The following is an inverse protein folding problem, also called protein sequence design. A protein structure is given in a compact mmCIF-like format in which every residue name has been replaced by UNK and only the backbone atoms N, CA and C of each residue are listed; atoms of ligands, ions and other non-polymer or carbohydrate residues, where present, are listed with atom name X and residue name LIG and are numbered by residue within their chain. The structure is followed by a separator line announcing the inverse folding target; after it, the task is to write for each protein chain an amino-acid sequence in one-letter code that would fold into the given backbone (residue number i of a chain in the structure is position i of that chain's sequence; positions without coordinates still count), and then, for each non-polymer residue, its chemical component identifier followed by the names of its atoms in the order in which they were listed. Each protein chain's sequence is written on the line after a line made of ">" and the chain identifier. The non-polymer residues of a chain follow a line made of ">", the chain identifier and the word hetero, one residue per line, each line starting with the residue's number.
data_IF_471204891807
#
_entry.id   IF_471204891807
#
_cell.length_a   1.000
_cell.length_b   1.000
_cell.length_c   1.000
_cell.angle_alpha   90.00
_cell.angle_beta   90.00
_cell.angle_gamma   90.00
#
_symmetry.space_group_name_H-M   'P 1'
#
loop_
_entity.id
_entity.type
_entity.pdbx_description
1 polymer ?
#
# COMPACT_ATOMS: atom_id res chain seq x y z
N UNK A 1 -17.61 19.18 -3.17
CA UNK A 1 -16.28 19.33 -2.41
C UNK A 1 -14.97 19.33 -2.81
N UNK A 2 -14.38 20.16 -3.45
CA UNK A 2 -12.90 20.33 -4.49
C UNK A 2 -11.77 19.69 -3.48
N UNK A 3 -11.00 18.60 -4.05
CA UNK A 3 -10.16 18.37 -2.90
C UNK A 3 -8.51 18.20 -3.54
N UNK A 4 -7.50 18.90 -3.79
CA UNK A 4 -6.51 18.54 -3.80
C UNK A 4 -5.64 17.65 -3.13
N UNK A 5 -5.24 16.58 -3.76
CA UNK A 5 -4.08 15.68 -3.43
C UNK A 5 -2.43 16.06 -4.02
N UNK A 6 -2.12 16.31 -2.46
CA UNK A 6 -0.32 15.97 -2.73
C UNK A 6 0.33 14.91 -2.57
N UNK A 7 1.27 14.28 -3.22
CA UNK A 7 1.84 12.74 -3.17
C UNK A 7 3.35 13.37 -3.59
N UNK A 8 4.55 12.86 -2.66
CA UNK A 8 6.02 12.84 -3.11
C UNK A 8 5.88 12.42 -4.82
N UNK A 9 5.44 11.67 -4.93
CA UNK A 9 5.50 10.80 -6.49
C UNK A 9 4.50 9.82 -6.45
N UNK A 10 4.65 8.78 -7.84
CA UNK A 10 3.42 8.06 -8.23
C UNK A 10 3.99 6.88 -8.87
N UNK A 11 5.27 6.73 -8.55
CA UNK A 11 5.39 5.35 -8.82
C UNK A 11 4.90 4.13 -8.41
N UNK A 12 5.34 2.60 -8.45
CA UNK A 12 4.33 1.65 -8.14
C UNK A 12 4.82 1.71 -6.32
N UNK A 13 4.38 1.66 -5.56
CA UNK A 13 3.93 1.08 -4.65
C UNK A 13 2.69 1.40 -3.77
N UNK A 14 2.67 0.75 -2.22
CA UNK A 14 1.33 0.15 -1.67
C UNK A 14 0.36 2.09 -1.62
N UNK A 15 1.67 3.13 -1.06
CA UNK A 15 0.71 4.36 -0.90
C UNK A 15 -0.07 5.39 -1.95
N UNK A 16 0.78 4.61 -3.08
CA UNK A 16 0.40 5.02 -4.76
C UNK A 16 -1.13 5.00 -4.98
N UNK A 17 -0.76 3.10 -4.67
CA UNK A 17 -1.90 2.33 -5.32
C UNK A 17 -3.35 2.91 -4.26
N UNK A 18 -2.67 2.62 -3.13
CA UNK A 18 -4.15 3.33 -1.80
C UNK A 18 -4.17 4.53 -2.58
N UNK A 19 -3.79 5.84 -2.80
CA UNK A 19 -4.44 7.02 -3.01
C UNK A 19 -5.22 6.86 -4.43
N UNK A 20 -4.91 5.94 -5.59
CA UNK A 20 -5.46 5.82 -6.64
C UNK A 20 -6.68 5.13 -6.25
N UNK A 21 -6.76 4.11 -5.78
CA UNK A 21 -8.22 3.42 -4.97
C UNK A 21 -8.95 4.32 -4.21
N UNK A 22 -8.52 4.86 -3.12
CA UNK A 22 -9.23 5.85 -2.73
C UNK A 22 -9.82 7.06 -3.53
N UNK A 23 -9.24 7.62 -4.72
CA UNK A 23 -9.87 8.45 -5.87
C UNK A 23 -11.14 8.09 -6.32
N UNK A 24 -10.87 6.53 -6.50
CA UNK A 24 -12.20 6.04 -7.36
C UNK A 24 -13.33 5.76 -6.36
N UNK A 25 -13.23 6.08 -4.98
CA UNK A 25 -14.44 5.81 -4.18
C UNK A 25 -14.62 6.84 -3.71
N UNK A 26 -13.76 8.02 -3.26
CA UNK A 26 -14.03 9.28 -2.81
C UNK A 26 -15.56 10.56 -3.91
N UNK A 27 -16.38 10.50 -3.18
CA UNK A 27 -17.82 11.72 -3.97
C UNK A 27 -17.05 12.80 -4.10
N UNK A 28 -15.68 13.22 -4.42
CA UNK A 28 -14.88 14.77 -4.42
C UNK A 28 -14.74 14.91 -6.12
N UNK A 29 -14.32 16.24 -6.11
CA UNK A 29 -13.76 16.62 -7.23
C UNK A 29 -12.45 17.02 -6.94
N UNK A 30 -11.48 15.61 -7.33
CA UNK A 30 -10.18 15.71 -7.25
C UNK A 30 -9.40 15.64 -7.82
N UNK A 31 -8.27 16.95 -7.46
CA UNK A 31 -7.13 17.05 -8.79
C UNK A 31 -6.03 16.21 -7.63
N UNK A 32 -4.80 15.80 -8.26
CA UNK A 32 -3.62 15.12 -8.08
C UNK A 32 -2.75 16.57 -8.46
N UNK A 33 -1.60 15.92 -7.35
CA UNK A 33 0.17 16.94 -7.91
C UNK A 33 0.84 16.00 -7.20
N UNK A 34 1.83 15.37 -7.98
CA UNK A 34 2.92 14.98 -7.90
C UNK A 34 4.06 15.53 -7.75
N UNK A 35 4.64 15.62 -6.49
CA UNK A 35 6.03 16.56 -6.31
C UNK A 35 7.30 16.20 -7.58
N UNK A 36 7.54 14.60 -7.61
CA UNK A 36 8.63 14.14 -8.15
C UNK A 36 7.84 13.36 -8.91
N UNK A 37 8.59 12.19 -10.11
CA UNK A 37 8.35 11.12 -10.87
C UNK A 37 6.85 10.80 -11.03
N UNK A 38 6.15 11.41 -11.62
CA UNK A 38 5.01 10.87 -12.33
C UNK A 38 5.03 10.15 -12.94
N UNK A 39 4.85 8.58 -12.67
CA UNK A 39 4.97 7.12 -13.40
C UNK A 39 4.31 6.90 -13.63
N UNK A 40 4.03 5.29 -13.36
CA UNK A 40 2.97 4.49 -14.23
C UNK A 40 1.58 4.90 -13.40
N UNK A 41 1.43 4.79 -12.01
CA UNK A 41 0.53 5.31 -11.17
C UNK A 41 -0.48 6.60 -11.44
N UNK A 42 0.54 7.78 -11.65
CA UNK A 42 0.21 9.04 -12.42
C UNK A 42 -0.15 8.39 -13.83
N UNK A 43 -0.19 7.72 -14.83
CA UNK A 43 -1.00 7.43 -15.95
C UNK A 43 -2.87 7.03 -15.94
N UNK A 44 -2.32 6.20 -15.07
CA UNK A 44 -3.24 5.23 -14.71
C UNK A 44 -4.35 6.49 -13.69
N UNK A 45 -4.23 6.86 -12.98
CA UNK A 45 -4.87 8.05 -12.02
C UNK A 45 -5.77 9.22 -12.99
N UNK A 46 -4.44 9.44 -14.56
CA UNK A 46 -5.63 10.22 -15.31
C UNK A 46 -6.29 9.45 -16.21
N UNK A 47 -6.09 8.09 -16.48
CA UNK A 47 -6.88 7.29 -17.25
C UNK A 47 -8.32 7.19 -16.59
N UNK A 48 -8.36 7.35 -15.20
CA UNK A 48 -9.62 7.20 -14.53
C UNK A 48 -10.59 8.65 -14.32
N UNK A 49 -9.84 9.30 -15.36
CA UNK A 49 -10.43 10.61 -15.42
C UNK A 49 -10.07 11.92 -14.41
N UNK A 50 -8.83 11.47 -13.80
CA UNK A 50 -8.56 12.78 -12.89
C UNK A 50 -6.96 13.37 -13.50
N UNK A 51 -7.60 14.66 -13.18
CA UNK A 51 -6.42 15.44 -13.60
C UNK A 51 -5.17 15.15 -12.47
N UNK A 52 -3.97 14.99 -12.89
CA UNK A 52 -2.80 14.44 -12.54
C UNK A 52 -1.53 15.93 -13.20
N UNK A 53 -1.03 16.32 -12.08
CA UNK A 53 0.24 17.34 -12.59
C UNK A 53 1.55 17.03 -12.07
N UNK A 54 2.08 16.42 -12.72
CA UNK A 54 3.66 17.10 -12.28
C UNK A 54 4.69 17.95 -12.10
N UNK A 55 4.84 17.96 -10.59
CA UNK A 55 5.43 19.58 -10.42
C UNK A 55 7.06 19.72 -10.74
N UNK A 56 7.69 18.37 -11.21
CA UNK A 56 8.68 18.28 -11.10
C UNK A 56 10.38 19.19 -11.02
N UNK A 57 9.84 18.64 -9.10
CA UNK A 57 10.95 18.58 -7.92
C UNK A 57 12.01 18.49 -8.68
N UNK A 58 13.33 19.03 -8.29
CA UNK A 58 14.20 18.30 -8.33
C UNK A 58 14.87 17.84 -7.61
N UNK A 59 14.60 17.54 -6.04
CA UNK A 59 14.92 17.20 -5.00
C UNK A 59 14.19 17.92 -3.72
N UNK A 60 14.96 17.60 -2.42
CA UNK A 60 14.47 17.86 -0.86
C UNK A 60 14.44 19.16 -1.08
N UNK A 61 15.40 20.13 -1.84
CA UNK A 61 15.52 21.59 -1.19
C UNK A 61 15.29 22.47 -2.73
N UNK A 62 14.44 21.92 -3.24
CA UNK A 62 13.86 22.53 -4.44
C UNK A 62 12.58 23.89 -3.43
N UNK A 63 13.19 24.74 -3.26
CA UNK A 63 11.96 25.55 -2.85
C UNK A 63 11.69 26.41 -3.32
N UNK A 64 11.90 26.63 -5.00
CA UNK A 64 11.36 27.48 -6.15
C UNK A 64 10.14 26.47 -6.82
N UNK A 65 9.60 25.16 -5.85
CA UNK A 65 8.37 24.19 -6.06
C UNK A 65 7.35 24.87 -5.24
N UNK A 66 7.64 25.72 -4.06
CA UNK A 66 6.80 26.09 -3.25
C UNK A 66 5.52 27.37 -3.62
N UNK A 67 6.26 29.18 -4.55
CA UNK A 67 5.71 29.42 -5.41
C UNK A 67 4.69 28.79 -6.55
N UNK A 68 5.26 27.53 -7.36
CA UNK A 68 4.72 26.94 -8.32
C UNK A 68 3.45 26.45 -7.54
N UNK A 69 3.66 25.44 -6.74
CA UNK A 69 2.92 25.02 -5.35
C UNK A 69 1.56 25.86 -4.98
N UNK A 70 1.88 27.11 -4.55
CA UNK A 70 1.00 28.17 -4.03
C UNK A 70 -0.19 28.37 -5.11
N UNK A 71 0.57 28.63 -6.63
CA UNK A 71 0.09 29.02 -7.69
C UNK A 71 -1.49 28.03 -7.92
N UNK A 72 -0.51 26.75 -8.09
CA UNK A 72 -1.97 25.91 -8.49
C UNK A 72 -3.15 25.65 -7.67
N UNK A 73 -2.47 25.85 -6.02
CA UNK A 73 -4.05 25.41 -4.95
C UNK A 73 -4.97 26.88 -4.94
N UNK A 74 -4.26 28.25 -5.30
CA UNK A 74 -4.88 29.49 -5.66
C UNK A 74 -6.08 28.76 -6.77
N UNK A 75 -5.22 29.17 -7.84
CA UNK A 75 -6.10 28.66 -8.90
C UNK A 75 -7.40 27.70 -9.20
N UNK A 76 -6.84 26.35 -8.46
CA UNK A 76 -7.99 25.63 -8.22
C UNK A 76 -9.16 26.13 -7.31
N UNK A 77 -8.94 26.91 -6.42
CA UNK A 77 -10.29 27.09 -5.23
C UNK A 77 -10.78 25.93 -4.49
N UNK A 78 -9.37 25.22 -4.02
CA UNK A 78 -9.95 24.09 -3.15
C UNK A 78 -10.36 23.99 -1.95
N UNK A 79 -11.40 23.22 -1.62
CA UNK A 79 -12.06 23.22 -0.16
C UNK A 79 -11.39 22.23 0.95
N UNK A 80 -9.89 21.79 0.65
CA UNK A 80 -9.11 20.53 1.09
C UNK A 80 -8.24 20.73 0.16
N UNK A 81 -6.78 20.44 1.16
CA UNK A 81 -5.27 20.25 0.43
C UNK A 81 -4.92 18.86 1.71
N UNK A 82 -5.31 17.58 0.91
CA UNK A 82 -4.73 16.93 1.23
C UNK A 82 -3.04 15.97 0.89
N UNK A 83 -2.59 15.67 1.69
CA UNK A 83 -1.24 15.51 1.71
C UNK A 83 -0.57 13.67 2.24
N UNK A 84 0.13 13.54 1.20
CA UNK A 84 0.60 11.78 1.24
C UNK A 84 2.14 11.91 1.26
N UNK A 85 2.70 11.29 1.89
CA UNK A 85 4.38 11.04 1.92
C UNK A 85 4.83 11.99 2.59
N UNK A 86 6.31 11.97 3.03
CA UNK A 86 6.61 13.21 4.36
C UNK A 86 6.99 14.26 3.36
N UNK A 87 7.61 14.25 2.25
CA UNK A 87 7.77 15.35 1.59
C UNK A 87 6.56 16.04 1.01
N UNK A 88 6.13 15.81 0.76
CA UNK A 88 4.21 16.18 0.28
C UNK A 88 3.96 16.93 1.72
N UNK A 89 4.09 16.05 2.69
CA UNK A 89 2.89 16.80 4.17
C UNK A 89 3.83 18.18 4.45
N UNK A 90 5.18 18.22 4.24
CA UNK A 90 6.07 19.18 4.52
C UNK A 90 5.63 20.58 3.45
N UNK A 91 5.87 19.92 2.37
CA UNK A 91 5.53 21.30 1.05
C UNK A 91 4.30 21.19 0.77
N UNK A 92 3.38 20.53 1.16
CA UNK A 92 2.16 20.83 0.79
C UNK A 92 1.17 21.89 2.19
N UNK A 93 1.56 21.00 3.04
CA UNK A 93 1.11 21.97 4.18
C UNK A 93 1.85 23.47 4.14
N UNK A 94 3.15 23.66 4.02
CA UNK A 94 3.27 25.23 4.10
C UNK A 94 2.36 25.86 2.45
N UNK A 95 2.58 24.89 1.90
CA UNK A 95 1.88 25.84 0.57
C UNK A 95 0.66 26.02 0.66
N UNK A 96 0.22 25.16 0.91
CA UNK A 96 -1.46 25.51 1.17
C UNK A 96 -1.56 26.30 2.41
N UNK A 97 -0.95 26.93 3.38
CA UNK A 97 -1.06 27.87 4.45
C UNK A 97 -0.67 29.42 3.74
N UNK A 98 -0.13 28.89 2.51
CA UNK A 98 0.32 30.13 1.69
C UNK A 98 -0.82 30.87 0.73
N UNK A 99 -1.38 29.69 0.45
CA UNK A 99 -2.70 29.92 -0.65
C UNK A 99 -3.56 30.61 -0.06
N UNK A 100 -3.50 30.46 1.54
CA UNK A 100 -4.73 30.98 2.14
C UNK A 100 -5.97 30.03 3.15
N UNK A 101 -5.53 28.37 2.37
CA UNK A 101 -6.39 27.22 2.42
C UNK A 101 -5.66 26.65 4.15
N UNK A 102 -7.40 26.66 4.83
CA UNK A 102 -6.65 26.06 6.53
C UNK A 102 -7.29 24.37 6.37
N UNK A 103 -8.19 23.61 5.62
CA UNK A 103 -8.31 22.52 5.82
C UNK A 103 -7.14 21.80 5.44
N UNK A 104 -6.25 21.38 6.02
CA UNK A 104 -5.34 20.59 5.93
C UNK A 104 -5.20 19.58 6.41
N UNK A 105 -4.94 18.78 5.51
CA UNK A 105 -5.11 16.74 5.98
C UNK A 105 -3.94 16.31 5.72
N UNK A 106 -3.26 15.23 6.07
CA UNK A 106 -2.11 14.59 5.58
C UNK A 106 -2.03 13.16 6.07
N UNK A 107 -2.01 12.21 5.19
CA UNK A 107 -1.78 10.48 5.63
C UNK A 107 -0.53 10.19 5.82
N UNK A 108 -0.34 9.69 6.96
CA UNK A 108 0.98 8.77 7.22
C UNK A 108 1.03 7.43 6.37
N UNK A 109 1.54 7.37 5.53
CA UNK A 109 1.77 5.61 5.38
C UNK A 109 2.79 4.97 5.54
N UNK A 110 3.94 5.26 5.96
CA UNK A 110 5.03 4.39 6.11
C UNK A 110 6.15 5.15 7.43
N UNK A 111 4.97 5.63 8.48
CA UNK A 111 6.03 5.59 9.83
C UNK A 111 6.04 4.41 10.41
N UNK A 112 7.36 4.44 10.63
CA UNK A 112 8.02 3.32 11.25
C UNK A 112 8.62 3.35 12.38
N UNK A 113 9.17 2.78 13.36
CA UNK A 113 9.80 2.90 14.54
C UNK A 113 10.96 3.43 14.70
N UNK A 114 11.66 2.94 13.11
CA UNK A 114 13.09 3.37 13.35
C UNK A 114 13.24 3.86 11.95
N UNK A 115 12.61 3.62 10.81
CA UNK A 115 12.62 4.75 9.72
C UNK A 115 11.23 5.32 8.87
N UNK A 116 11.30 6.60 8.53
CA UNK A 116 10.19 6.81 7.41
C UNK A 116 10.70 6.55 6.05
N UNK A 117 9.54 5.62 5.01
CA UNK A 117 9.81 5.95 3.68
C UNK A 117 11.18 5.24 3.41
N UNK A 118 11.52 4.58 4.09
CA UNK A 118 13.09 3.63 3.56
C UNK A 118 14.08 4.43 4.91
N UNK A 119 13.96 5.43 5.25
CA UNK A 119 14.89 6.40 5.46
C UNK A 119 15.44 6.32 7.18
N UNK A 120 15.98 6.39 7.64
CA UNK A 120 16.80 6.70 9.28
C UNK A 120 15.51 7.93 9.81
N UNK A 121 15.34 7.88 10.84
CA UNK A 121 14.26 8.84 11.78
C UNK A 121 15.67 9.03 12.25
N UNK A 122 15.90 10.56 11.80
CA UNK A 122 16.59 11.41 12.85
C UNK A 122 16.01 12.43 13.78
N UNK A 123 16.41 12.79 14.78
CA UNK A 123 16.00 14.34 15.63
C UNK A 123 15.66 15.56 14.58
N UNK A 124 16.53 15.74 13.96
CA UNK A 124 15.95 16.76 13.14
C UNK A 124 15.04 16.44 12.30
N UNK A 125 14.34 15.21 11.38
CA UNK A 125 13.55 14.78 10.66
C UNK A 125 11.94 14.92 11.48
N UNK A 126 12.30 14.33 12.69
CA UNK A 126 11.22 14.81 13.66
C UNK A 126 10.62 16.23 14.07
N UNK A 127 11.93 16.93 14.35
CA UNK A 127 11.88 18.10 15.02
C UNK A 127 10.95 18.80 13.38
N UNK A 128 11.35 18.79 12.33
CA UNK A 128 11.00 19.12 11.00
C UNK A 128 9.19 18.84 10.54
N UNK A 129 9.18 17.07 10.83
CA UNK A 129 7.96 16.82 10.41
C UNK A 129 6.75 17.58 11.34
N UNK A 130 6.99 17.64 13.13
CA UNK A 130 6.58 18.10 14.40
C UNK A 130 5.78 20.07 13.88
N UNK A 131 7.06 20.51 13.43
CA UNK A 131 6.75 22.32 12.89
C UNK A 131 5.97 21.93 11.50
N UNK A 132 5.92 21.31 10.35
CA UNK A 132 5.20 20.76 9.73
C UNK A 132 3.83 20.57 9.69
N UNK A 133 3.66 20.12 10.62
CA UNK A 133 2.16 19.05 11.40
C UNK A 133 0.93 20.22 12.03
N UNK A 134 2.03 21.25 12.55
CA UNK A 134 1.25 22.16 13.29
C UNK A 134 0.41 23.25 11.83
N UNK A 135 1.17 23.30 10.64
CA UNK A 135 0.29 23.97 9.50
C UNK A 135 -0.88 23.35 9.01
N UNK A 136 -1.12 21.87 9.71
CA UNK A 136 -2.59 20.42 8.84
C UNK A 136 -3.32 21.08 10.62
N UNK A 137 -4.64 20.66 9.97
CA UNK A 137 -5.54 20.20 10.85
C UNK A 137 -5.55 19.13 11.29
N UNK A 138 -5.62 17.80 10.70
CA UNK A 138 -5.55 16.41 11.24
C UNK A 138 -4.72 15.70 10.22
N UNK A 139 -4.12 14.90 10.78
CA UNK A 139 -3.27 14.23 10.38
C UNK A 139 -3.72 12.39 10.79
N UNK A 140 -3.81 11.66 9.36
CA UNK A 140 -4.60 10.98 9.09
C UNK A 140 -3.56 9.11 9.29
N UNK A 141 -3.43 8.69 10.36
CA UNK A 141 -3.07 7.03 10.41
C UNK A 141 -3.70 6.39 9.45
N UNK A 142 -2.68 5.52 9.14
CA UNK A 142 -3.46 4.45 7.81
C UNK A 142 -3.63 2.87 8.92
N UNK A 143 -2.82 3.52 10.28
CA UNK A 143 -3.44 2.04 11.33
C UNK A 143 -3.35 2.70 13.16
N UNK A 144 -3.76 2.21 13.64
CA UNK A 144 -3.76 2.20 15.45
C UNK A 144 -2.39 2.04 15.83
N UNK A 145 -1.83 1.74 15.25
CA UNK A 145 -0.31 1.53 15.51
C UNK A 145 0.40 2.91 14.85
N UNK A 146 0.67 2.92 13.62
CA UNK A 146 0.98 4.85 13.08
C UNK A 146 0.43 5.64 13.84
N UNK A 147 -0.92 5.72 14.14
CA UNK A 147 -1.26 6.60 15.29
C UNK A 147 -1.26 7.19 16.71
N UNK A 148 -0.35 5.85 17.09
CA UNK A 148 0.29 5.42 18.68
C UNK A 148 1.55 6.13 18.41
N UNK A 149 2.28 5.83 17.02
CA UNK A 149 3.50 6.30 16.86
C UNK A 149 3.87 7.64 16.56
N UNK A 150 3.00 8.51 15.78
CA UNK A 150 2.66 9.51 15.76
C UNK A 150 2.38 10.68 17.21
N UNK A 151 1.67 10.04 18.14
CA UNK A 151 1.60 10.37 19.05
C UNK A 151 2.91 10.58 19.76
N UNK A 152 3.48 9.19 19.96
CA UNK A 152 4.73 9.21 21.20
C UNK A 152 5.56 10.15 19.84
N UNK A 153 5.24 10.86 18.69
CA UNK A 153 6.55 11.99 18.39
C UNK A 153 5.90 13.29 19.00
N UNK A 154 5.07 12.68 19.55
CA UNK A 154 4.32 15.26 19.92
C UNK A 154 3.44 14.90 19.29
N UNK A 155 2.65 14.39 18.72
CA UNK A 155 1.53 14.80 17.48
C UNK A 155 0.46 14.80 18.72
N UNK A 156 -0.59 15.62 19.00
CA UNK A 156 -1.91 15.53 19.82
C UNK A 156 -2.82 14.73 19.42
N UNK A 157 -3.26 14.14 20.39
CA UNK A 157 -4.40 12.87 20.00
C UNK A 157 -5.45 13.48 19.01
N UNK A 158 -5.98 14.48 19.57
CA UNK A 158 -6.94 15.34 19.21
C UNK A 158 -7.31 15.45 17.86
N UNK A 159 -5.74 15.75 17.27
CA UNK A 159 -5.61 16.09 15.73
C UNK A 159 -5.17 14.83 15.19
N UNK A 160 -5.17 13.39 15.72
CA UNK A 160 -4.84 12.21 14.88
C UNK A 160 -6.53 11.43 14.66
N UNK A 161 -6.47 11.25 13.59
CA UNK A 161 -7.37 10.24 13.30
C UNK A 161 -7.15 8.92 12.50
N UNK A 162 -7.56 7.99 12.65
CA UNK A 162 -6.67 6.71 11.65
C UNK A 162 -8.76 6.04 10.71
N UNK A 163 -8.02 6.19 10.05
CA UNK A 163 -8.48 5.77 8.65
C UNK A 163 -7.95 4.53 8.19
N UNK A 164 -8.21 3.39 8.13
CA UNK A 164 -7.39 1.80 7.57
C UNK A 164 -6.93 2.65 6.17
N UNK A 165 -6.06 1.90 5.09
CA UNK A 165 -5.79 1.38 4.28
C UNK A 165 -7.21 0.35 3.70
N UNK A 166 -7.57 0.59 2.93
CA UNK A 166 -8.71 -0.28 2.13
C UNK A 166 -8.35 -1.16 1.07
N UNK A 167 -9.75 -1.75 0.46
CA UNK A 167 -9.16 -2.84 -0.33
C UNK A 167 -10.31 -3.26 -1.06
N UNK A 168 -10.83 -3.77 -2.65
CA UNK A 168 -11.69 -3.93 -3.55
C UNK A 168 -11.70 -5.50 -2.77
N UNK A 169 -12.42 -6.14 -1.99
CA UNK A 169 -12.17 -7.56 -1.28
C UNK A 169 -12.82 -8.62 -2.33
N UNK A 170 -13.88 -8.21 -2.78
CA UNK A 170 -14.26 -9.02 -3.88
C UNK A 170 -13.46 -9.09 -4.98
N UNK A 171 -12.47 -8.19 -5.17
CA UNK A 171 -11.24 -8.07 -6.52
C UNK A 171 -10.37 -9.49 -5.90
N UNK A 172 -10.32 -9.54 -4.69
CA UNK A 172 -8.58 -10.86 -4.25
C UNK A 172 -9.38 -12.02 -3.81
N UNK A 173 -11.37 -12.13 -4.31
CA UNK A 173 -11.51 -13.51 -3.67
C UNK A 173 -11.05 -14.36 -5.00
N UNK A 174 -10.69 -15.75 -4.07
CA UNK A 174 -9.84 -16.96 -4.77
C UNK A 174 -10.78 -17.34 -6.32
N UNK A 175 -9.93 -17.46 -7.22
CA UNK A 175 -10.93 -18.11 -8.48
C UNK A 175 -9.37 -19.30 -9.27
N UNK A 176 -10.49 -20.16 -8.62
CA UNK A 176 -9.88 -21.90 -9.21
C UNK A 176 -9.05 -21.76 -10.21
N UNK A 177 -9.82 -21.17 -11.65
CA UNK A 177 -9.95 -20.98 -13.13
C UNK A 177 -8.07 -20.02 -13.02
N UNK A 178 -7.91 -18.86 -12.37
CA UNK A 178 -7.03 -17.92 -12.62
C UNK A 178 -5.82 -18.33 -11.97
N UNK A 179 -6.26 -19.20 -10.84
CA UNK A 179 -5.07 -20.17 -10.09
C UNK A 179 -4.39 -21.24 -11.04
N UNK A 180 -5.40 -22.15 -11.70
CA UNK A 180 -4.65 -23.34 -13.03
C UNK A 180 -3.91 -22.18 -14.24
N UNK A 181 -4.15 -21.16 -14.76
CA UNK A 181 -3.91 -20.20 -15.22
C UNK A 181 -2.11 -19.92 -15.57
N UNK A 182 -2.24 -19.35 -14.24
CA UNK A 182 -1.41 -18.66 -13.35
C UNK A 182 -0.19 -19.34 -13.17
N UNK A 183 -0.38 -20.52 -12.26
CA UNK A 183 0.50 -21.40 -12.11
C UNK A 183 1.23 -22.17 -13.31
N UNK A 184 0.40 -22.72 -14.25
CA UNK A 184 0.59 -22.68 -15.74
C UNK A 184 1.85 -21.90 -16.40
N UNK A 185 1.57 -20.08 -16.56
CA UNK A 185 2.36 -19.25 -16.87
C UNK A 185 3.70 -19.18 -15.84
N UNK A 186 3.83 -19.57 -15.00
CA UNK A 186 4.83 -18.84 -13.78
C UNK A 186 5.73 -20.82 -14.07
N UNK A 187 5.44 -21.62 -14.72
CA UNK A 187 5.77 -22.53 -14.44
C UNK A 187 6.08 -23.47 -13.72
N UNK A 188 5.09 -23.89 -12.52
CA UNK A 188 4.85 -23.96 -11.23
C UNK A 188 4.57 -25.90 -11.96
N UNK A 189 5.57 -26.45 -11.17
CA UNK A 189 5.11 -28.04 -11.10
C UNK A 189 3.60 -28.18 -10.03
N UNK A 190 3.16 -29.53 -11.00
CA UNK A 190 2.25 -29.91 -10.42
C UNK A 190 2.16 -30.19 -8.86
N UNK A 191 1.38 -30.16 -7.94
CA UNK A 191 1.16 -30.35 -6.62
C UNK A 191 2.28 -29.57 -5.76
N UNK A 192 2.98 -28.88 -6.05
CA UNK A 192 3.88 -27.77 -5.78
C UNK A 192 3.12 -27.00 -4.66
N UNK A 193 3.95 -27.06 -3.30
CA UNK A 193 3.58 -25.93 -2.17
C UNK A 193 3.80 -24.48 -2.73
N UNK A 194 2.79 -23.74 -2.73
CA UNK A 194 3.52 -22.35 -3.25
C UNK A 194 3.13 -21.14 -2.11
N UNK A 195 4.66 -20.72 -1.37
CA UNK A 195 4.85 -19.83 -0.70
C UNK A 195 4.46 -18.22 -1.62
N UNK A 196 4.01 -17.36 -0.97
CA UNK A 196 4.54 -16.27 -1.95
C UNK A 196 5.00 -14.82 -0.55
N UNK A 197 5.65 -14.32 -1.04
CA UNK A 197 6.29 -12.70 -0.91
C UNK A 197 5.53 -11.83 -1.82
N UNK A 198 5.54 -10.85 -1.11
CA UNK A 198 4.25 -9.25 -1.97
C UNK A 198 4.94 -8.10 -1.22
N UNK A 199 5.52 -7.50 -1.89
CA UNK A 199 5.94 -6.42 -1.85
C UNK A 199 7.45 -5.91 -2.66
N UNK A 200 7.68 -4.47 -2.23
CA UNK A 200 9.01 -4.01 -2.47
C UNK A 200 10.08 -4.77 -2.28
N UNK A 201 11.34 -5.15 -3.04
CA UNK A 201 12.56 -5.93 -2.77
C UNK A 201 13.44 -5.24 -1.60
N UNK A 202 13.12 -4.88 -0.80
CA UNK A 202 14.37 -3.74 0.05
C UNK A 202 14.32 -4.42 1.67
N UNK A 203 15.40 -4.28 1.96
CA UNK A 203 16.22 -4.90 3.23
C UNK A 203 15.26 -4.89 4.10
N UNK A 204 14.31 -3.99 4.49
CA UNK A 204 13.25 -4.07 5.45
C UNK A 204 12.04 -5.05 5.30
N UNK A 205 12.22 -5.54 4.46
CA UNK A 205 10.99 -6.50 3.55
C UNK A 205 11.64 -7.71 4.07
N UNK A 206 12.76 -8.07 4.53
CA UNK A 206 13.35 -9.29 4.99
C UNK A 206 12.94 -10.98 4.39
N UNK A 207 13.40 -10.36 2.95
CA UNK A 207 12.91 -11.87 1.90
C UNK A 207 14.19 -12.70 1.58
N UNK A 208 15.12 -11.97 2.69
CA UNK A 208 16.31 -13.40 2.87
C UNK A 208 15.63 -14.29 3.60
N UNK A 209 15.02 -14.20 4.80
CA UNK A 209 14.75 -15.09 5.63
C UNK A 209 13.40 -15.70 5.37
N UNK A 210 13.10 -15.61 3.97
CA UNK A 210 11.64 -16.10 3.55
C UNK A 210 12.98 -17.24 2.35
N UNK A 211 13.85 -17.21 1.92
CA UNK A 211 14.35 -17.84 0.84
C UNK A 211 15.16 -18.73 1.96
N UNK A 212 15.70 -18.21 2.88
CA UNK A 212 16.58 -19.50 3.99
C UNK A 212 15.42 -20.31 4.64
N UNK A 213 13.95 -19.81 5.18
CA UNK A 213 13.16 -20.91 5.64
C UNK A 213 12.62 -21.83 4.25
N UNK A 214 12.66 -21.64 3.15
CA UNK A 214 12.66 -22.17 2.18
C UNK A 214 13.81 -23.66 1.47
N UNK A 215 14.97 -23.06 2.20
CA UNK A 215 16.05 -23.94 1.98
C UNK A 215 15.28 -24.94 2.90
N UNK A 216 14.92 -25.04 4.35
CA UNK A 216 15.14 -25.80 4.99
C UNK A 216 13.99 -27.06 4.84
N UNK A 217 13.04 -26.75 3.43
CA UNK A 217 11.58 -26.87 3.51
C UNK A 217 11.92 -27.92 2.25
N UNK A 218 11.21 -28.70 2.25
CA UNK A 218 10.96 -30.53 1.32
C UNK A 218 11.10 -29.38 -0.75
N UNK A 219 11.32 -30.07 -1.29
CA UNK A 219 11.99 -29.71 -2.64
C UNK A 219 10.69 -29.76 -3.59
N UNK A 220 9.54 -29.78 -3.22
CA UNK A 220 8.18 -29.42 -3.43
C UNK A 220 7.29 -28.33 -2.84
N UNK A 221 7.88 -27.38 -1.96
CA UNK A 221 7.84 -25.79 -2.01
C UNK A 221 8.44 -24.77 -2.85
N UNK A 222 7.72 -24.15 -3.27
CA UNK A 222 8.21 -22.78 -4.39
C UNK A 222 7.54 -22.13 -3.50
N UNK A 223 8.90 -21.24 -3.59
CA UNK A 223 8.84 -19.32 -3.44
C UNK A 223 8.48 -18.98 -4.70
N UNK A 224 6.83 -17.27 -4.51
CA UNK A 224 6.74 -16.66 -5.82
C UNK A 224 7.03 -15.22 -4.76
N UNK A 225 8.28 -14.58 -5.40
CA UNK A 225 8.61 -13.21 -4.96
C UNK A 225 7.77 -11.91 -5.86
N UNK A 226 6.56 -11.25 -5.84
CA UNK A 226 6.00 -10.35 -6.27
C UNK A 226 6.28 -8.73 -5.79
N UNK A 227 6.74 -8.31 -6.73
CA UNK A 227 7.84 -6.85 -6.93
C UNK A 227 8.86 -6.58 -6.92
N UNK A 228 9.31 -5.70 -6.98
CA UNK A 228 10.79 -4.81 -7.64
C UNK A 228 11.47 -4.59 -6.64
N UNK A 229 12.84 -4.30 -6.44
CA UNK A 229 13.40 -3.48 -5.77
C UNK A 229 15.19 -3.66 -5.54
N UNK A 230 15.49 -2.80 -4.80
CA UNK A 230 17.31 -2.53 -4.77
C UNK A 230 17.96 -4.18 -4.51
N UNK A 231 17.28 -4.96 -3.24
CA UNK A 231 17.88 -6.26 -3.16
C UNK A 231 17.52 -7.48 -4.26
N UNK A 232 16.56 -7.02 -5.06
CA UNK A 232 16.72 -7.98 -6.06
C UNK A 232 17.68 -9.24 -6.11
N UNK A 233 19.01 -8.48 -6.90
CA UNK A 233 20.07 -8.92 -7.41
C UNK A 233 20.65 -9.89 -6.28
N UNK A 234 20.66 -9.27 -4.99
CA UNK A 234 21.02 -10.15 -3.29
C UNK A 234 20.22 -11.36 -3.21
N UNK A 235 18.74 -11.44 -3.61
CA UNK A 235 17.74 -12.34 -3.25
C UNK A 235 18.45 -13.44 -4.34
N UNK A 236 18.31 -13.07 -5.61
CA UNK A 236 18.75 -14.28 -6.63
C UNK A 236 19.91 -14.62 -6.46
N UNK A 237 21.11 -14.13 -6.00
CA UNK A 237 22.55 -14.94 -5.87
C UNK A 237 22.46 -15.52 -3.89
N UNK A 238 21.43 -15.26 -3.31
CA UNK A 238 21.01 -16.01 -2.05
C UNK A 238 20.47 -17.23 -2.65
N UNK A 239 19.35 -16.85 -3.35
CA UNK A 239 18.58 -18.07 -3.74
C UNK A 239 19.34 -19.51 -4.14
N UNK A 240 20.66 -18.91 -5.62
CA UNK A 240 21.39 -19.71 -5.92
C UNK A 240 22.17 -20.08 -4.86
N UNK A 241 23.08 -19.43 -3.80
CA UNK A 241 23.71 -19.92 -2.65
C UNK A 241 23.09 -21.11 -1.63
N UNK A 242 21.72 -20.89 -1.79
CA UNK A 242 20.75 -21.85 -1.06
C UNK A 242 20.44 -23.28 -1.87
N UNK A 243 20.79 -23.42 -2.92
CA UNK A 243 20.58 -24.35 -3.74
C UNK A 243 18.65 -24.76 -4.06
N UNK A 244 18.16 -23.26 -3.99
CA UNK A 244 17.19 -23.12 -4.57
C UNK A 244 16.25 -23.04 -6.12
N UNK A 245 17.63 -22.85 -7.20
CA UNK A 245 17.23 -23.10 -8.23
C UNK A 245 16.25 -23.71 -9.22
N UNK A 246 15.21 -23.02 -9.45
CA UNK A 246 13.97 -23.74 -10.01
C UNK A 246 12.87 -23.57 -8.84
N UNK A 247 13.26 -22.95 -7.66
CA UNK A 247 12.33 -23.28 -6.58
C UNK A 247 11.94 -21.72 -6.22
N UNK A 248 12.77 -20.86 -6.83
CA UNK A 248 12.15 -19.49 -6.99
C UNK A 248 11.75 -18.90 -7.88
N UNK A 249 10.42 -17.83 -7.93
CA UNK A 249 10.27 -17.28 -9.02
C UNK A 249 9.81 -16.04 -8.73
N UNK A 250 10.39 -15.01 -9.35
CA UNK A 250 10.98 -13.45 -9.35
C UNK A 250 9.96 -13.18 -10.71
N UNK A 251 8.93 -12.59 -9.90
CA UNK A 251 7.89 -12.04 -11.09
C UNK A 251 7.84 -10.66 -11.73
N UNK A 252 8.61 -10.02 -10.76
CA UNK A 252 8.49 -8.34 -10.89
C UNK A 252 7.53 -7.35 -10.43
N UNK A 253 7.19 -6.51 -10.80
CA UNK A 253 5.69 -6.11 -10.49
C UNK A 253 5.13 -5.75 -10.80
N UNK A 254 3.59 -6.39 -9.90
CA UNK A 254 2.37 -6.72 -10.50
C UNK A 254 1.06 -5.71 -10.12
N UNK A 255 0.79 -5.45 -11.24
CA UNK A 255 -0.80 -4.11 -10.60
C UNK A 255 -1.25 -4.71 -10.48
N UNK A 256 -1.99 -4.27 -9.39
CA UNK A 256 -3.63 -4.73 -9.20
C UNK A 256 -5.00 -4.35 -9.92
N UNK A 257 -4.44 -4.37 -11.20
CA UNK A 257 -5.63 -4.40 -12.38
C UNK A 257 -4.42 -4.70 -13.58
N UNK A 258 -5.09 -5.96 -14.30
CA UNK A 258 -4.80 -6.45 -15.84
C UNK A 258 -5.15 -4.52 -16.49
N UNK A 259 -4.46 -4.36 -16.92
CA UNK A 259 -4.37 -3.26 -18.01
C UNK A 259 -5.87 -3.14 -18.96
N UNK A 260 -6.50 -2.03 -18.56
CA UNK A 260 -7.61 -2.17 -19.12
C UNK A 260 -7.83 -2.31 -20.38
N UNK A 261 -8.53 -3.53 -20.54
CA UNK A 261 -8.95 -3.65 -22.23
C UNK A 261 -10.29 -2.80 -22.88
N UNK A 262 -10.03 -2.08 -23.76
CA UNK A 262 -11.56 -1.23 -24.17
C UNK A 262 -12.39 -2.25 -24.62
N UNK A 263 -13.69 -1.82 -24.03
CA UNK A 263 -14.87 -2.98 -24.24
C UNK A 263 -15.45 -2.93 -25.98
N UNK A 264 -14.72 -3.89 -25.91
CA UNK A 264 -14.55 -4.10 -27.85
C UNK A 264 -13.39 -5.05 -28.45
N UNK A 265 -12.73 -5.19 -27.63
CA UNK A 265 -11.05 -5.39 -28.07
C UNK A 265 -11.01 -7.11 -27.53
N UNK A 266 -11.98 -7.78 -27.13
CA UNK A 266 -11.56 -9.76 -27.14
C UNK A 266 -10.95 -10.49 -27.88
N UNK A 267 -9.74 -10.51 -27.80
CA UNK A 267 -8.81 -11.47 -28.66
C UNK A 267 -8.06 -12.36 -27.83
N UNK A 268 -8.68 -13.63 -27.77
CA UNK A 268 -8.76 -14.79 -26.94
C UNK A 268 -6.96 -15.53 -26.91
N UNK A 269 -6.39 -15.03 -28.34
CA UNK A 269 -4.90 -15.50 -28.25
C UNK A 269 -4.15 -13.89 -27.25
N UNK A 270 -4.30 -12.79 -26.65
CA UNK A 270 -3.93 -11.80 -26.10
C UNK A 270 -3.84 -12.20 -24.35
N UNK A 271 -4.87 -12.97 -24.09
CA UNK A 271 -4.87 -13.31 -21.96
C UNK A 271 -3.52 -14.69 -21.87
N UNK A 272 -3.05 -14.95 -23.16
CA UNK A 272 -1.79 -16.15 -22.29
C UNK A 272 -1.02 -15.58 -22.32
N UNK A 273 -0.15 -13.79 -22.57
CA UNK A 273 1.19 -13.33 -23.26
C UNK A 273 0.99 -12.55 -21.84
N UNK A 274 0.07 -12.21 -21.55
CA UNK A 274 -0.38 -10.91 -20.11
C UNK A 274 0.73 -11.85 -19.26
N UNK A 275 0.94 -10.54 -18.45
CA UNK A 275 1.86 -11.11 -16.65
C UNK A 275 0.25 -11.32 -15.66
N UNK A 276 0.23 -12.12 -15.37
CA UNK A 276 -0.91 -12.14 -14.14
C UNK A 276 -0.67 -11.02 -13.09
N UNK A 277 -1.84 -10.10 -13.06
CA UNK A 277 -2.43 -9.45 -11.97
C UNK A 277 -2.14 -10.13 -10.35
N UNK A 278 -2.02 -9.13 -9.78
CA UNK A 278 -2.11 -9.95 -8.06
C UNK A 278 -2.90 -10.30 -7.58
N UNK A 279 -4.42 -9.97 -7.82
CA UNK A 279 -5.48 -10.89 -7.57
C UNK A 279 -4.97 -12.42 -8.21
N UNK A 280 -4.57 -12.65 -9.43
CA UNK A 280 -4.46 -14.27 -9.89
C UNK A 280 -3.18 -14.62 -9.55
N UNK A 281 -1.94 -13.84 -9.28
CA UNK A 281 -0.63 -14.67 -8.49
C UNK A 281 -1.10 -14.53 -6.65
N UNK A 282 -1.81 -14.19 -6.25
CA UNK A 282 -2.56 -14.11 -5.27
C UNK A 282 -3.41 -15.85 -5.07
N UNK A 283 -4.06 -16.08 -5.94
CA UNK A 283 -5.00 -17.44 -5.93
C UNK A 283 -3.96 -18.79 -6.20
N UNK A 284 -2.62 -18.30 -7.10
CA UNK A 284 -1.97 -19.10 -7.34
C UNK A 284 -0.99 -19.67 -6.24
N UNK A 285 -1.23 -19.25 -5.61
CA UNK A 285 -0.35 -19.16 -4.15
C UNK A 285 -1.18 -20.70 -3.19
N UNK A 286 -0.46 -20.88 -2.09
CA UNK A 286 -1.11 -21.86 -1.02
C UNK A 286 -0.68 -21.25 0.37
N UNK A 287 0.52 -20.20 0.57
CA UNK A 287 0.49 -19.51 1.61
C UNK A 287 0.87 -18.40 0.93
N UNK A 288 0.42 -17.11 2.59
CA UNK A 288 1.50 -15.53 1.93
C UNK A 288 2.40 -15.56 3.19
N UNK A 289 3.77 -15.02 2.85
CA UNK A 289 4.68 -14.91 3.80
C UNK A 289 5.16 -13.50 3.98
N UNK A 290 5.08 -12.59 5.07
CA UNK A 290 5.62 -11.69 4.92
C UNK A 290 6.82 -11.58 6.56
N UNK A 291 8.10 -11.79 6.43
CA UNK A 291 9.17 -11.51 7.17
C UNK A 291 9.20 -10.15 7.79
N UNK A 292 8.99 -9.22 6.89
CA UNK A 292 8.80 -7.60 7.74
C UNK A 292 8.88 -7.07 9.04
N UNK A 293 9.36 -7.00 9.83
CA UNK A 293 9.76 -7.00 11.70
C UNK A 293 8.57 -5.49 10.95
N UNK A 294 9.16 -5.10 10.45
CA UNK A 294 8.20 -3.09 10.80
C UNK A 294 7.32 -2.76 9.09
N UNK A 295 5.99 -3.08 9.96
CA UNK A 295 5.25 -2.75 8.60
C UNK A 295 4.28 -1.25 9.45
N UNK A 296 3.78 -0.90 8.39
CA UNK A 296 2.71 0.69 8.84
C UNK A 296 1.29 0.29 8.93
N UNK A 297 1.04 -1.05 7.84
CA UNK A 297 -0.23 -1.53 7.85
C UNK A 297 -0.44 -3.10 7.51
N UNK A 298 0.60 -3.22 6.65
CA UNK A 298 -0.02 -5.08 6.10
C UNK A 298 -0.76 -4.95 4.97
N UNK A 299 -0.84 -4.60 3.50
CA UNK A 299 -1.88 -4.28 2.68
C UNK A 299 -1.99 -5.57 2.12
N UNK A 300 -1.06 -5.87 2.06
CA UNK A 300 -0.45 -7.08 0.79
C UNK A 300 -0.96 -8.39 1.47
N UNK A 301 -0.75 -8.78 2.94
CA UNK A 301 -1.10 -9.50 3.73
C UNK A 301 -2.96 -9.37 4.08
N UNK A 302 -3.22 -8.45 4.04
CA UNK A 302 -4.98 -7.85 4.23
C UNK A 302 -5.38 -8.38 2.46
N UNK A 303 -4.61 -8.48 1.59
CA UNK A 303 -5.12 -8.47 0.35
C UNK A 303 -4.95 -10.37 0.08
N UNK A 304 -4.02 -10.68 0.79
CA UNK A 304 -3.74 -12.42 0.61
C UNK A 304 -5.23 -13.51 1.86
N UNK A 305 -5.32 -12.69 2.88
CA UNK A 305 -6.56 -13.06 3.49
C UNK A 305 -7.72 -12.84 2.88
N UNK A 306 -7.98 -11.72 2.37
CA UNK A 306 -9.17 -11.27 1.25
C UNK A 306 -9.22 -12.49 -0.44
N UNK A 307 -7.95 -12.96 -0.36
CA UNK A 307 -8.00 -14.30 -1.16
C UNK A 307 -7.74 -15.95 -0.14
N UNK A 308 -8.70 -16.16 0.73
CA UNK A 308 -8.59 -17.07 1.85
C UNK A 308 -7.51 -17.50 2.24
N UNK A 309 -6.02 -16.96 1.52
CA UNK A 309 -4.80 -17.61 1.57
C UNK A 309 -4.59 -17.53 3.57
N UNK A 310 -4.04 -18.68 3.73
CA UNK A 310 -3.50 -18.83 5.56
C UNK A 310 -1.85 -17.44 5.24
N UNK A 311 -1.55 -16.52 5.84
CA UNK A 311 -0.99 -15.83 6.24
C UNK A 311 -0.08 -15.18 7.92
N UNK A 312 1.28 -15.89 7.08
CA UNK A 312 2.46 -15.62 8.56
C UNK A 312 3.17 -14.11 8.14
N UNK A 313 3.18 -13.43 9.52
CA UNK A 313 3.20 -11.83 9.52
C UNK A 313 4.78 -11.78 10.87
N UNK A 314 5.65 -11.17 10.71
CA UNK A 314 6.57 -10.69 11.53
C UNK A 314 5.99 -9.61 11.90
N UNK A 315 5.04 -8.64 11.23
CA UNK A 315 4.06 -7.15 11.64
C UNK A 315 3.47 -7.24 10.49
N UNK A 316 2.16 -6.83 11.26
CA UNK A 316 0.57 -6.60 10.61
C UNK A 316 -0.29 -6.04 11.24
N UNK A 317 0.02 -4.59 11.33
CA UNK A 317 -0.74 -3.55 12.17
C UNK A 317 -2.05 -3.96 11.86
N UNK A 318 -2.87 -4.08 10.22
CA UNK A 318 -3.83 -4.34 10.31
C UNK A 318 -4.54 -5.56 10.90
N UNK A 319 -4.05 -6.32 11.25
CA UNK A 319 -4.49 -7.69 12.11
C UNK A 319 -3.92 -7.94 13.59
N UNK A 320 -3.16 -7.30 13.64
CA UNK A 320 -2.76 -7.36 15.41
C UNK A 320 -3.63 -6.79 16.33
N UNK A 321 -4.17 -5.79 15.57
CA UNK A 321 -5.53 -4.75 17.17
C UNK A 321 -6.52 -5.24 17.24
N UNK A 322 -6.91 -7.44 15.93
CA UNK A 322 -7.77 -7.57 15.63
C UNK A 322 -8.25 -8.55 17.20
N UNK A 323 -9.47 -9.01 17.39
CA UNK A 323 -9.80 -10.46 18.07
C UNK A 323 -9.62 -11.36 17.85
N UNK A 324 -9.07 -12.25 18.55
CA UNK A 324 -8.46 -13.85 17.96
C UNK A 324 -9.24 -14.58 16.98
N UNK A 325 -10.84 -14.56 17.42
CA UNK A 325 -11.89 -15.14 16.04
C UNK A 325 -11.39 -14.21 14.87
N UNK A 326 -11.51 -13.03 14.81
CA UNK A 326 -11.43 -12.19 13.50
C UNK A 326 -10.20 -12.37 12.98
N UNK A 327 -8.79 -12.60 13.57
CA UNK A 327 -7.37 -12.83 12.90
C UNK A 327 -7.29 -14.40 12.44
N UNK A 328 -8.50 -15.10 12.31
CA UNK A 328 -8.71 -16.22 11.41
C UNK A 328 -7.51 -16.21 10.24
N UNK A 329 -7.00 -16.96 10.06
CA UNK A 329 -5.96 -17.44 8.65
C UNK A 329 -4.48 -16.67 8.78
N UNK A 330 -4.62 -15.38 9.97
CA UNK A 330 -3.53 -14.94 9.90
C UNK A 330 -2.29 -15.33 11.11
N UNK A 331 -1.30 -15.63 10.78
CA UNK A 331 -0.67 -15.86 12.41
C UNK A 331 0.67 -15.23 12.23
N UNK A 332 1.10 -14.73 13.72
CA UNK A 332 2.09 -14.53 13.70
C UNK A 332 3.15 -15.24 14.06
N UNK A 333 4.64 -15.45 13.12
CA UNK A 333 6.01 -15.69 13.24
C UNK A 333 7.34 -14.72 13.56
N UNK A 334 7.47 -14.97 14.02
CA UNK A 334 9.22 -14.23 13.95
C UNK A 334 9.96 -13.91 13.48
N UNK A 335 10.55 -13.10 12.83
CA UNK A 335 11.82 -12.77 11.91
C UNK A 335 12.54 -13.11 11.86
N UNK A 336 12.62 -14.72 11.58
CA UNK A 336 13.78 -15.47 11.63
C UNK A 336 13.26 -16.69 11.00
N UNK A 337 14.58 -17.83 10.33
CA UNK A 337 14.28 -18.50 8.90
C UNK A 337 13.57 -19.39 9.38
N UNK A 338 14.21 -20.35 11.07
CA UNK A 338 13.64 -21.38 11.39
C UNK A 338 11.99 -21.50 11.77
N UNK A 339 11.48 -20.26 12.57
CA UNK A 339 10.07 -20.09 12.54
C UNK A 339 9.42 -20.13 11.61
N UNK A 340 9.52 -19.14 10.62
CA UNK A 340 8.85 -19.36 8.82
C UNK A 340 8.61 -20.49 8.23
N UNK A 341 10.00 -21.38 8.45
CA UNK A 341 10.19 -22.84 8.19
C UNK A 341 9.33 -24.24 8.84
N UNK A 342 9.29 -23.84 10.36
CA UNK A 342 8.39 -24.56 10.82
C UNK A 342 7.14 -24.32 10.89
N UNK A 343 6.58 -22.71 10.60
CA UNK A 343 5.14 -22.79 10.22
C UNK A 343 4.74 -22.78 8.90
N UNK A 344 5.50 -22.44 8.03
CA UNK A 344 5.09 -23.17 6.98
C UNK A 344 5.40 -24.63 6.66
N UNK A 345 6.08 -25.15 7.20
CA UNK A 345 5.80 -26.87 7.18
C UNK A 345 4.47 -27.65 7.83
N UNK A 346 4.42 -27.01 8.64
CA UNK A 346 2.52 -27.05 9.40
C UNK A 346 1.48 -27.18 8.06
N UNK A 347 1.26 -25.87 7.85
CA UNK A 347 0.82 -25.46 6.75
C UNK A 347 0.41 -26.22 5.09
N UNK A 348 1.60 -27.36 5.24
CA UNK A 348 1.46 -27.90 4.06
C UNK A 348 0.58 -29.60 4.48
N UNK A 349 -0.17 -29.32 3.36
CA UNK A 349 -1.32 -30.41 3.48
C UNK A 349 -2.90 -30.08 3.95
N UNK A 350 -2.92 -29.24 4.30
CA UNK A 350 -4.38 -28.35 4.53
C UNK A 350 -4.82 -26.70 3.99
N UNK A 351 -4.52 -27.28 2.83
CA UNK A 351 -5.01 -26.50 1.31
C UNK A 351 -6.27 -26.88 1.06
N UNK A 352 -7.54 -26.24 1.73
CA UNK A 352 -8.72 -26.17 1.23
C UNK A 352 -8.80 -26.04 -0.29
N UNK A 353 -9.56 -26.77 -1.03
CA UNK A 353 -10.31 -26.58 -2.15
C UNK A 353 -10.21 -24.86 -2.55
N UNK A 354 -11.67 -25.45 -1.34
CA UNK A 354 -12.39 -23.90 -1.41
C UNK A 354 -11.91 -22.73 -0.20
N UNK A 355 -11.92 -21.44 -1.06
CA UNK A 355 -11.30 -20.48 0.26
C UNK A 355 -12.09 -19.31 0.04
N UNK A 356 -12.00 -18.96 1.83
CA UNK A 356 -13.29 -17.87 2.08
C UNK A 356 -12.10 -16.88 2.67
N UNK A 357 -12.94 -15.92 2.39
CA UNK A 357 -12.33 -14.22 3.10
C UNK A 357 -12.54 -14.43 4.95
N UNK A 358 -11.76 -14.37 5.54
CA UNK A 358 -12.21 -14.23 6.95
C UNK A 358 -13.05 -12.72 7.16
N UNK A 359 -13.72 -12.98 8.55
CA UNK A 359 -14.42 -11.77 8.48
C UNK A 359 -13.76 -10.60 8.76
N UNK A 360 -12.40 -10.10 9.17
CA UNK A 360 -11.81 -9.42 9.78
C UNK A 360 -11.24 -8.60 8.47
N UNK A 361 -11.37 -8.94 7.20
CA UNK A 361 -10.98 -8.51 5.88
C UNK A 361 -12.32 -7.75 5.65
N UNK A 362 -13.46 -7.73 5.72
CA UNK A 362 -14.85 -6.37 5.79
C UNK A 362 -14.33 -5.37 6.43
N UNK A 363 -13.19 -5.17 7.60
CA UNK A 363 -13.07 -3.82 8.14
C UNK A 363 -12.18 -3.09 7.38
N UNK A 364 -11.40 -3.87 5.41
CA UNK A 364 -10.56 -3.03 5.13
C UNK A 364 -11.32 -2.83 3.51
N UNK A 365 -12.41 -3.03 3.81
CA UNK A 365 -13.64 -2.96 2.37
C UNK A 365 -13.18 -1.34 2.55
N UNK A 366 -12.64 -0.67 1.13
CA UNK A 366 -12.40 0.48 0.37
C UNK A 366 -13.40 1.43 0.67
N UNK A 367 -14.76 1.15 0.26
CA UNK A 367 -16.10 2.11 0.74
C UNK A 367 -15.67 2.69 1.73
N UNK A 368 -15.91 1.40 3.23
CA UNK A 368 -15.87 1.91 4.56
C UNK A 368 -14.69 3.14 5.04
N UNK A 369 -13.63 2.84 4.12
CA UNK A 369 -12.18 3.76 4.65
C UNK A 369 -12.47 5.11 3.26
N UNK A 370 -12.93 5.13 2.85
CA UNK A 370 -13.47 5.98 2.07
C UNK A 370 -14.52 7.32 2.40
N UNK A 371 -15.41 6.58 3.39
CA UNK A 371 -16.30 7.15 4.24
C UNK A 371 -15.95 7.76 5.49
N UNK A 372 -14.96 6.96 6.18
CA UNK A 372 -14.26 7.77 7.34
C UNK A 372 -13.16 8.66 6.72
N UNK A 373 -12.62 8.70 5.44
CA UNK A 373 -12.14 9.86 5.06
C UNK A 373 -12.78 10.99 4.47
N UNK A 374 -14.07 10.56 4.60
CA UNK A 374 -14.91 11.92 4.02
C UNK A 374 -15.26 12.77 5.76
N UNK A 375 -15.92 11.61 6.28
CA UNK A 375 -15.78 12.13 7.55
C UNK A 375 -15.04 13.22 8.35
N UNK A 376 -13.67 13.19 8.15
CA UNK A 376 -12.66 13.74 8.02
C UNK A 376 -12.67 14.95 7.62
N UNK A 377 -12.76 14.82 6.46
CA UNK A 377 -12.82 16.64 5.27
C UNK A 377 -13.91 17.30 6.14
N UNK A 378 -15.18 16.64 6.04
CA UNK A 378 -16.23 17.66 6.67
C UNK A 378 -16.03 17.96 7.96
N UNK A 379 -15.09 17.43 9.09
CA UNK A 379 -14.69 18.01 10.30
C UNK A 379 -13.49 18.73 10.04
N UNK A 380 -13.16 19.28 8.97
CA UNK A 380 -12.10 20.33 8.71
C UNK A 380 -12.17 21.42 7.63
N UNK A 381 -13.27 20.98 6.88
CA UNK A 381 -13.54 21.92 5.42
C UNK A 381 -14.45 23.12 6.18
N UNK A 382 -14.43 24.46 5.59
CA UNK A 382 -14.84 25.48 6.14
C UNK A 382 -16.72 24.97 5.52
N UNK A 383 -17.25 25.50 6.78
CA UNK A 383 -18.95 24.99 6.74
C UNK A 383 -19.47 25.36 5.24
N UNK A 384 -20.56 25.47 4.96
CA UNK A 384 -21.07 26.14 3.98
C UNK A 384 -21.48 27.19 4.53
N UNK A 385 -20.69 28.77 3.43
CA UNK A 385 -21.03 30.04 3.68
C UNK A 385 -22.17 30.38 3.49
N UNK A 386 -22.81 30.48 4.67
CA UNK A 386 -24.58 31.44 4.43
C UNK A 386 -24.09 32.32 3.82
N UNK A 387 -24.75 32.41 2.42
CA UNK A 387 -25.02 34.17 2.02
C UNK A 387 -25.71 34.83 2.45
N UNK A 388 -25.59 35.58 3.27
CA UNK A 388 -26.15 36.62 4.02
C UNK A 388 -26.30 37.18 2.88
N UNK A 389 -27.82 37.35 2.25
CA UNK A 389 -28.39 38.61 1.72
C UNK A 389 -28.49 39.94 1.98
N UNK A 390 -27.48 40.95 2.02
CA UNK A 390 -27.92 42.15 2.23
C UNK A 390 -29.85 42.04 1.94
N UNK A 391 -30.45 42.33 3.39
CA UNK A 391 -31.80 43.23 3.03
C UNK A 391 -31.71 44.62 2.73
#
# INVERSE_FOLDING_TARGET
>A
MKVLHIITGLGVGGAEQQLRLMLRHLPTDSDVVALTNAGTVAQAIAADGIRVTDLGMSGNRDLAALPRLVRIIRAGRYDVVHTHLYRACLYGRIAARMAGVRAVVATEHSLGDSQMEGRPLTAGVRALYLAGERLGRVTVAVSPAVGARLHRWGVPRQRIRVVPNGIEVERFRFDPASRARTRQHLGLPSGAFVVGGVGRLTAGKRFDVLLRAAAQLPADVVVVLVGNGPEEPELRRLAHRLGLDGRVRFVGESTHEAPYASPGESTRESDAARAPDLPSLLSAMDALASPSPEEAFGLALVEGLASGLPVLYASCPAVEGLDAAERSGAAYCPSDPDSFAQALHGLRGDVPPHREAPAAVRHYCISRSADQLMNVYASVAPGPTLEVTPR
#
